data_IF_459086732407
#
_entry.id   IF_459086732407
#
_cell.length_a   1.000
_cell.length_b   1.000
_cell.length_c   1.000
_cell.angle_alpha   90.00
_cell.angle_beta   90.00
_cell.angle_gamma   90.00
#
_symmetry.space_group_name_H-M   'P 1'
#
loop_
_entity.id
_entity.type
_entity.pdbx_description
1 polymer ?
#
# COMPACT_ATOMS: atom_id res chain seq x y z
N UNK A 1 7.15 -25.62 -17.86
CA UNK A 1 7.21 -25.78 -16.57
C UNK A 1 7.44 -24.77 -15.46
N UNK A 2 6.63 -24.62 -14.92
CA UNK A 2 6.63 -23.56 -13.70
C UNK A 2 7.41 -24.69 -12.47
N UNK A 3 8.08 -25.43 -12.25
CA UNK A 3 8.24 -26.56 -11.39
C UNK A 3 9.72 -25.98 -11.12
N UNK A 4 10.51 -25.10 -11.56
CA UNK A 4 11.77 -24.36 -11.35
C UNK A 4 11.04 -23.98 -9.72
N UNK A 5 10.75 -24.75 -8.48
CA UNK A 5 10.38 -24.14 -7.50
C UNK A 5 11.54 -23.93 -6.82
N UNK A 6 12.01 -22.37 -6.98
CA UNK A 6 13.21 -21.35 -6.13
C UNK A 6 12.26 -21.29 -5.09
N UNK A 7 12.74 -21.13 -3.82
CA UNK A 7 12.19 -20.49 -2.93
C UNK A 7 11.43 -19.12 -2.04
N UNK A 8 12.53 -18.62 -3.37
CA UNK A 8 11.53 -17.26 -3.67
C UNK A 8 9.99 -17.60 -4.54
N UNK A 9 9.93 -18.55 -5.27
CA UNK A 9 8.76 -18.53 -6.14
C UNK A 9 7.57 -19.83 -5.22
N UNK A 10 7.76 -20.05 -4.29
CA UNK A 10 6.96 -20.46 -2.46
C UNK A 10 6.30 -19.41 -2.26
N UNK A 11 6.62 -18.35 -1.88
CA UNK A 11 6.42 -17.32 -1.52
C UNK A 11 4.85 -16.47 -2.18
N UNK A 12 4.68 -16.89 -3.49
CA UNK A 12 3.87 -16.04 -4.39
C UNK A 12 3.28 -17.02 -5.14
N UNK A 13 3.47 -18.20 -5.45
CA UNK A 13 2.96 -19.55 -5.78
C UNK A 13 2.02 -19.17 -6.75
N UNK A 14 0.66 -18.97 -6.05
CA UNK A 14 -0.57 -18.40 -6.49
C UNK A 14 -0.64 -17.47 -7.64
N UNK A 15 -0.44 -16.45 -7.61
CA UNK A 15 0.44 -15.25 -8.20
C UNK A 15 0.73 -15.56 -9.96
N UNK A 16 2.43 -16.21 -9.48
CA UNK A 16 2.85 -16.78 -10.45
C UNK A 16 2.30 -17.80 -11.48
N UNK A 17 1.01 -18.79 -10.51
CA UNK A 17 0.07 -19.55 -11.24
C UNK A 17 -0.55 -18.76 -12.49
N UNK A 18 -0.57 -17.93 -11.83
CA UNK A 18 -2.19 -16.76 -12.65
C UNK A 18 -1.44 -15.92 -13.50
N UNK A 19 -0.17 -15.98 -13.37
CA UNK A 19 0.84 -14.94 -14.92
C UNK A 19 1.46 -16.43 -15.67
N UNK A 20 1.34 -17.18 -15.38
CA UNK A 20 1.93 -18.36 -16.20
C UNK A 20 0.26 -18.74 -16.79
N UNK A 21 -0.84 -18.58 -16.52
CA UNK A 21 -1.86 -19.17 -17.24
C UNK A 21 -2.52 -17.54 -18.18
N UNK A 22 -2.49 -16.18 -17.97
CA UNK A 22 -2.54 -15.43 -18.31
C UNK A 22 -1.54 -14.82 -19.56
N UNK A 23 -0.29 -14.99 -19.56
CA UNK A 23 0.75 -15.81 -20.09
C UNK A 23 0.75 -16.16 -21.60
N UNK A 24 0.18 -17.44 -21.35
CA UNK A 24 -0.56 -18.31 -22.17
C UNK A 24 -1.91 -18.00 -23.36
N UNK A 25 -2.30 -16.92 -22.47
CA UNK A 25 -3.69 -16.65 -23.14
C UNK A 25 -4.88 -17.34 -22.69
N UNK A 26 -4.49 -17.67 -21.36
CA UNK A 26 -6.12 -18.22 -20.26
C UNK A 26 -6.31 -17.04 -19.76
N UNK A 27 -8.09 -17.31 -19.13
CA UNK A 27 -8.96 -16.64 -18.91
C UNK A 27 -8.49 -16.69 -17.16
N UNK A 28 -8.67 -15.83 -15.99
CA UNK A 28 -8.40 -16.48 -14.83
C UNK A 28 -9.87 -15.89 -14.68
N UNK A 29 -11.30 -16.53 -13.77
CA UNK A 29 -12.72 -15.79 -13.79
C UNK A 29 -12.07 -16.31 -11.70
N UNK A 30 -13.45 -15.39 -11.73
CA UNK A 30 -13.88 -15.45 -10.22
C UNK A 30 -15.03 -16.06 -9.88
N UNK A 31 -15.27 -17.17 -9.17
CA UNK A 31 -16.69 -18.02 -8.83
C UNK A 31 -16.55 -18.13 -7.53
N UNK A 32 -17.62 -17.41 -6.66
CA UNK A 32 -17.43 -17.96 -5.25
C UNK A 32 -18.74 -18.64 -4.99
N UNK A 33 -18.62 -20.32 -5.19
CA UNK A 33 -19.51 -20.94 -4.72
C UNK A 33 -19.59 -21.38 -2.93
N UNK A 34 -18.82 -21.52 -2.81
CA UNK A 34 -18.94 -21.82 -1.33
C UNK A 34 -17.95 -20.50 -0.56
N UNK A 35 -18.37 -19.77 0.56
CA UNK A 35 -17.62 -19.34 1.46
C UNK A 35 -16.75 -20.08 2.41
N UNK A 36 -15.45 -19.42 2.09
CA UNK A 36 -14.09 -20.38 2.67
C UNK A 36 -13.68 -19.40 3.60
N UNK A 37 -13.40 -19.29 5.25
CA UNK A 37 -12.98 -18.75 6.14
C UNK A 37 -11.31 -19.60 6.54
N UNK A 38 -10.56 -18.99 6.60
CA UNK A 38 -9.05 -18.99 6.56
C UNK A 38 -8.59 -18.12 7.95
N UNK A 39 -8.46 -19.75 9.17
CA UNK A 39 -7.77 -18.84 10.30
C UNK A 39 -6.54 -17.83 10.09
N UNK A 40 -6.42 -16.80 10.90
CA UNK A 40 -4.89 -16.00 10.81
C UNK A 40 -4.61 -15.81 11.92
N UNK A 41 -3.42 -15.45 12.50
CA UNK A 41 -2.48 -15.36 13.26
C UNK A 41 -3.55 -13.79 14.10
N UNK A 42 -3.93 -13.50 15.20
CA UNK A 42 -4.47 -12.34 16.08
C UNK A 42 -3.22 -11.63 16.83
N UNK A 43 -2.12 -12.14 16.97
CA UNK A 43 -0.82 -11.41 17.58
C UNK A 43 -0.26 -10.51 16.41
N UNK A 44 0.16 -9.29 17.13
CA UNK A 44 0.94 -8.02 15.82
C UNK A 44 1.67 -9.11 15.59
N UNK A 45 2.71 -9.96 15.80
CA UNK A 45 3.90 -10.25 15.41
C UNK A 45 3.61 -11.20 14.77
N UNK A 46 2.43 -12.31 14.45
CA UNK A 46 1.95 -13.23 13.73
C UNK A 46 1.05 -12.47 12.36
N UNK A 47 0.61 -11.23 12.68
CA UNK A 47 0.16 -10.20 11.36
C UNK A 47 1.58 -9.44 10.79
N UNK A 48 2.05 -8.94 11.38
CA UNK A 48 3.45 -8.39 10.81
C UNK A 48 4.20 -9.22 10.23
N UNK A 49 4.60 -10.61 10.71
CA UNK A 49 5.28 -11.48 10.14
C UNK A 49 4.86 -11.77 8.58
N UNK A 50 3.35 -12.11 8.36
CA UNK A 50 2.42 -12.45 7.68
C UNK A 50 2.68 -11.41 6.74
N UNK A 51 2.64 -10.11 6.38
CA UNK A 51 2.55 -8.84 5.74
C UNK A 51 4.18 -9.02 5.46
N UNK A 52 5.16 -8.99 6.32
CA UNK A 52 6.40 -9.34 5.63
C UNK A 52 6.52 -10.42 4.47
N UNK A 53 6.07 -11.77 5.17
CA UNK A 53 6.07 -13.11 3.71
C UNK A 53 4.99 -12.49 2.24
N UNK A 54 4.20 -11.55 2.47
CA UNK A 54 3.76 -10.94 1.23
C UNK A 54 4.58 -9.88 0.40
N UNK A 55 4.76 -9.36 1.45
CA UNK A 55 5.27 -7.96 0.38
C UNK A 55 6.95 -8.50 -0.08
N UNK A 56 7.66 -9.47 0.68
CA UNK A 56 8.34 -10.17 0.12
C UNK A 56 8.20 -10.33 -1.48
N UNK A 57 7.26 -11.72 -1.06
CA UNK A 57 6.81 -12.14 -2.50
C UNK A 57 6.20 -11.06 -3.58
N UNK A 58 5.41 -9.77 -3.46
CA UNK A 58 5.79 -8.88 -4.15
C UNK A 58 6.79 -8.14 -5.40
N UNK A 59 7.26 -8.10 -4.14
CA UNK A 59 8.91 -7.57 -4.53
C UNK A 59 9.87 -8.76 -5.51
N UNK A 60 9.70 -10.22 -5.71
CA UNK A 60 9.74 -10.76 -6.27
C UNK A 60 9.14 -11.09 -7.88
N UNK A 61 7.65 -10.68 -7.41
CA UNK A 61 6.83 -10.23 -8.66
C UNK A 61 7.43 -9.13 -9.50
N UNK A 62 7.93 -8.27 -8.98
CA UNK A 62 7.79 -7.26 -9.89
C UNK A 62 9.66 -7.51 -10.62
N UNK A 63 10.49 -8.01 -10.16
CA UNK A 63 11.96 -8.46 -10.64
C UNK A 63 11.66 -9.46 -11.55
N UNK A 64 10.42 -10.23 -11.66
CA UNK A 64 9.94 -11.32 -12.12
C UNK A 64 10.50 -11.48 -14.13
N UNK A 65 10.97 -11.81 -14.71
CA UNK A 65 10.58 -11.60 -16.55
C UNK A 65 9.28 -12.26 -16.61
N UNK A 66 8.29 -12.66 -16.15
CA UNK A 66 6.68 -13.14 -16.41
C UNK A 66 6.02 -11.62 -15.87
N UNK A 67 6.76 -10.75 -15.08
CA UNK A 67 6.02 -9.26 -15.24
C UNK A 67 6.14 -8.51 -16.42
N UNK A 68 7.71 -8.53 -16.60
CA UNK A 68 8.06 -7.77 -17.68
C UNK A 68 6.98 -8.19 -18.88
N UNK A 69 7.02 -9.67 -19.41
CA UNK A 69 6.26 -10.08 -20.42
C UNK A 69 4.63 -9.81 -20.19
N UNK A 70 4.16 -10.00 -18.91
CA UNK A 70 2.76 -9.53 -18.71
C UNK A 70 2.16 -7.83 -18.93
N UNK A 71 3.82 -7.34 -18.74
CA UNK A 71 3.45 -5.55 -18.76
C UNK A 71 3.06 -5.09 -20.59
N UNK A 72 3.89 -6.03 -21.32
CA UNK A 72 3.65 -6.02 -22.69
C UNK A 72 2.37 -6.58 -23.57
N UNK A 73 1.87 -8.06 -22.96
CA UNK A 73 0.55 -8.37 -23.45
C UNK A 73 -0.78 -8.05 -22.64
N UNK A 74 -0.90 -7.27 -21.52
CA UNK A 74 -1.65 -6.92 -20.59
C UNK A 74 -2.08 -5.56 -20.91
N UNK A 75 -3.48 -4.98 -20.99
CA UNK A 75 -4.47 -4.08 -21.54
C UNK A 75 -4.10 -2.87 -20.58
N UNK A 76 -4.37 -2.09 -20.04
CA UNK A 76 -3.92 -1.13 -19.65
C UNK A 76 -4.48 -1.17 -17.92
N UNK A 77 -6.08 -1.63 -18.12
CA UNK A 77 -7.08 -1.99 -16.57
C UNK A 77 -6.32 -2.86 -16.20
N UNK A 78 -5.94 -3.94 -17.03
CA UNK A 78 -5.40 -4.88 -16.38
C UNK A 78 -4.19 -4.62 -15.31
N UNK A 79 -3.11 -3.93 -16.32
CA UNK A 79 -1.89 -3.49 -15.13
C UNK A 79 -2.09 -2.23 -14.51
N UNK A 80 -3.44 -1.90 -14.43
CA UNK A 80 -3.56 -0.87 -13.31
C UNK A 80 -3.95 -1.20 -12.00
N UNK A 81 -4.79 -2.73 -12.49
CA UNK A 81 -5.53 -3.61 -11.26
C UNK A 81 -3.95 -4.06 -10.67
N UNK A 82 -3.30 -4.98 -11.29
CA UNK A 82 -1.97 -5.54 -11.06
C UNK A 82 -1.16 -4.96 -10.52
N UNK A 83 -0.85 -3.50 -10.72
CA UNK A 83 -0.05 -2.22 -9.88
C UNK A 83 -0.85 -2.17 -8.72
N UNK A 84 -2.18 -1.79 -8.72
CA UNK A 84 -2.69 -1.06 -7.45
C UNK A 84 -2.89 -2.35 -6.48
N UNK A 85 -2.99 -3.74 -6.75
CA UNK A 85 -3.04 -4.61 -5.83
C UNK A 85 -2.06 -5.34 -5.33
N UNK A 86 -0.62 -4.97 -5.72
CA UNK A 86 0.91 -5.50 -5.46
C UNK A 86 1.66 -4.26 -5.23
N UNK A 87 2.78 -4.05 -6.25
CA UNK A 87 4.07 -3.69 -6.26
C UNK A 87 3.51 -1.88 -5.73
N UNK A 88 2.48 -1.27 -6.25
CA UNK A 88 1.74 -0.52 -6.15
C UNK A 88 1.20 0.01 -4.70
N UNK A 89 1.17 -0.73 -3.81
CA UNK A 89 0.47 -1.09 -2.99
C UNK A 89 1.04 -1.24 -1.67
N UNK A 90 2.12 -1.74 -1.67
CA UNK A 90 3.30 -1.60 -0.82
C UNK A 90 4.55 -0.64 -1.09
N UNK A 91 4.30 -0.08 -2.54
CA UNK A 91 5.12 1.09 -2.75
C UNK A 91 4.45 2.48 -2.12
N UNK A 92 2.94 2.75 -1.58
CA UNK A 92 2.40 3.77 -1.15
C UNK A 92 2.56 3.14 0.37
N UNK A 93 2.31 2.01 1.07
CA UNK A 93 2.95 1.89 2.34
C UNK A 93 4.17 2.01 2.84
N UNK A 94 5.26 2.25 2.25
CA UNK A 94 6.39 2.40 2.26
C UNK A 94 6.74 3.88 2.41
N UNK A 95 5.94 4.23 1.50
CA UNK A 95 5.96 5.71 1.50
C UNK A 95 5.29 6.27 2.52
N UNK A 96 4.51 5.86 3.16
CA UNK A 96 3.16 6.27 4.06
C UNK A 96 4.02 5.92 5.49
N UNK A 97 4.85 4.64 5.71
CA UNK A 97 5.81 4.61 6.97
C UNK A 97 6.90 5.83 6.89
N UNK A 98 7.70 5.75 5.50
CA UNK A 98 8.55 7.10 5.79
C UNK A 98 7.68 8.49 6.38
N UNK A 99 6.38 9.21 5.66
CA UNK A 99 5.43 9.95 6.18
C UNK A 99 5.54 10.57 7.23
N UNK A 100 5.02 8.64 8.37
CA UNK A 100 4.73 8.56 9.46
C UNK A 100 5.91 9.57 10.11
N UNK A 101 7.19 8.76 10.37
CA UNK A 101 8.15 9.31 10.73
C UNK A 101 8.80 10.58 10.79
N UNK A 102 8.38 11.29 9.32
CA UNK A 102 8.87 12.65 9.70
C UNK A 102 7.70 13.20 10.30
N UNK A 103 6.35 13.24 10.44
CA UNK A 103 5.10 13.44 10.99
C UNK A 103 6.05 13.61 12.32
N UNK A 104 6.14 12.64 12.95
CA UNK A 104 6.39 12.32 14.15
C UNK A 104 7.44 13.38 14.94
N UNK A 105 8.58 13.01 13.90
CA UNK A 105 9.65 13.90 14.11
C UNK A 105 9.28 15.62 14.34
N UNK A 106 8.52 15.74 13.50
CA UNK A 106 8.37 17.32 13.19
C UNK A 106 7.29 17.95 14.30
N UNK A 107 6.36 17.48 14.27
CA UNK A 107 5.70 17.45 16.14
C UNK A 107 6.60 17.40 17.09
N UNK A 108 7.85 16.29 17.42
CA UNK A 108 8.42 16.42 18.34
C UNK A 108 9.48 17.11 18.59
N UNK A 109 9.52 17.79 17.29
CA UNK A 109 10.46 19.28 17.23
C UNK A 109 9.60 20.68 17.80
N UNK A 110 8.86 20.35 17.16
CA UNK A 110 7.56 21.69 17.06
C UNK A 110 7.72 22.23 18.65
N UNK A 111 7.26 20.32 19.39
CA UNK A 111 6.96 20.23 21.08
C UNK A 111 7.98 20.98 21.87
N UNK A 112 9.30 20.23 21.08
CA UNK A 112 10.46 20.81 21.67
C UNK A 112 11.32 22.29 21.44
N UNK A 113 10.64 23.04 20.86
CA UNK A 113 10.94 24.23 20.28
C UNK A 113 10.03 25.30 21.16
N UNK A 114 8.70 25.01 21.36
CA UNK A 114 7.91 25.66 22.13
C UNK A 114 6.68 26.60 20.61
N UNK A 115 6.86 26.00 19.34
CA UNK A 115 6.14 26.78 18.26
C UNK A 115 5.24 26.49 17.73
N UNK A 116 4.57 24.86 18.46
CA UNK A 116 3.25 24.52 17.78
C UNK A 116 2.02 26.13 17.75
N UNK A 117 2.17 26.99 18.60
CA UNK A 117 0.76 27.87 18.00
C UNK A 117 1.46 28.69 16.87
N UNK A 118 2.89 29.26 16.71
CA UNK A 118 3.42 30.02 15.89
C UNK A 118 3.26 28.99 13.93
N UNK A 119 3.52 27.47 14.42
CA UNK A 119 3.56 26.95 12.93
C UNK A 119 1.68 26.73 12.83
N UNK A 120 0.59 26.35 13.97
CA UNK A 120 -0.51 26.38 13.66
C UNK A 120 -0.87 27.22 13.03
N UNK A 121 -0.50 29.07 13.48
CA UNK A 121 -0.67 29.82 13.04
C UNK A 121 -0.41 30.61 11.81
N UNK A 122 0.65 29.83 11.04
CA UNK A 122 1.21 29.80 9.82
C UNK A 122 0.77 29.30 8.95
N UNK A 123 0.06 28.00 9.39
CA UNK A 123 -0.16 27.22 8.42
C UNK A 123 -1.99 27.52 8.15
N UNK A 124 -2.67 28.42 9.01
CA UNK A 124 -4.06 29.17 9.10
C UNK A 124 -3.95 30.01 8.09
N UNK A 125 -3.50 29.61 6.61
CA UNK A 125 -4.10 30.50 5.69
C UNK A 125 -5.75 31.45 5.93
N UNK A 126 -5.42 32.64 5.87
CA UNK A 126 -6.61 33.17 5.68
C UNK A 126 -7.71 33.04 5.65
N UNK A 127 -8.40 32.59 6.96
CA UNK A 127 -9.41 31.60 7.16
C UNK A 127 -10.93 32.74 7.27
N UNK A 128 -10.72 33.65 7.04
CA UNK A 128 -11.55 34.63 7.37
C UNK A 128 -12.74 34.43 6.66
N UNK A 129 -12.55 33.85 5.95
CA UNK A 129 -13.96 33.79 4.81
C UNK A 129 -14.84 32.88 4.84
N UNK A 130 -14.35 31.75 5.80
CA UNK A 130 -15.37 30.65 5.78
C UNK A 130 -15.28 30.25 7.56
N UNK A 131 -16.22 29.67 7.97
CA UNK A 131 -16.57 30.17 9.87
C UNK A 131 -15.73 29.22 10.40
N UNK A 132 -15.21 29.94 11.24
CA UNK A 132 -14.15 29.33 12.13
C UNK A 132 -14.16 28.26 12.69
N UNK A 133 -15.19 27.17 12.60
CA UNK A 133 -15.23 25.79 13.47
C UNK A 133 -15.04 24.79 12.57
N UNK A 134 -15.74 24.99 11.05
CA UNK A 134 -15.30 23.76 10.33
C UNK A 134 -14.11 23.90 9.68
N UNK A 135 -13.47 25.47 9.69
CA UNK A 135 -12.31 25.09 9.27
C UNK A 135 -11.25 24.37 9.81
N UNK A 136 -11.41 24.55 11.39
CA UNK A 136 -10.85 24.24 11.99
C UNK A 136 -10.36 22.27 11.95
N UNK A 137 -11.79 22.07 11.75
CA UNK A 137 -12.00 20.42 11.96
C UNK A 137 -11.37 19.79 10.17
N UNK A 138 -11.46 20.61 9.15
CA UNK A 138 -11.13 20.47 7.77
C UNK A 138 -9.46 20.37 8.04
N UNK A 139 -8.58 21.33 8.43
CA UNK A 139 -7.23 21.13 8.85
C UNK A 139 -6.86 20.34 9.79
N UNK A 140 -7.48 19.48 10.95
CA UNK A 140 -7.07 18.89 11.89
C UNK A 140 -7.62 17.50 10.83
N UNK A 141 -8.66 17.41 10.50
CA UNK A 141 -9.20 16.21 9.48
C UNK A 141 -8.22 15.78 8.38
N UNK A 142 -7.52 17.01 7.34
CA UNK A 142 -6.82 17.08 6.79
C UNK A 142 -5.43 16.78 6.95
N UNK A 143 -5.03 17.45 8.28
CA UNK A 143 -3.35 16.67 8.68
C UNK A 143 -3.51 15.36 9.31
N UNK A 144 -4.68 14.41 10.15
CA UNK A 144 -4.72 13.38 10.56
C UNK A 144 -4.86 12.28 9.97
N UNK A 145 -6.11 12.47 8.24
CA UNK A 145 -6.67 11.65 7.67
C UNK A 145 -6.05 11.40 6.48
N UNK A 146 -5.40 12.58 5.79
CA UNK A 146 -4.74 12.79 4.48
C UNK A 146 -3.37 12.73 4.67
N UNK A 147 -2.89 13.12 5.84
CA UNK A 147 -1.13 12.82 6.04
C UNK A 147 -0.59 11.70 5.68
N UNK A 148 -1.51 10.46 6.64
CA UNK A 148 -0.94 9.12 7.04
C UNK A 148 -1.26 8.52 5.57
N UNK A 149 -2.02 9.08 4.55
CA UNK A 149 -1.84 8.86 2.59
C UNK A 149 -1.08 9.39 2.21
N UNK A 150 -0.45 10.44 2.41
CA UNK A 150 0.85 10.86 1.42
C UNK A 150 1.99 10.47 1.98
#
# INVERSE_FOLDING_TARGET
GVSKASRTLHVSEDIFGGFNVALRGGMIDFYEFIHCGKGRDITFQGVTGFEQKIAGGNAYQVLSRDMHRLSRAADFFRLQSLFASGSGFYLCNAILSWALYWFVFIHALLAATNRETAFADGLAFDVESFGDEQVYYAEFMTLTLIQPYL
#
